data_IF_527493985844
#
_entry.id   IF_527493985844
#
_cell.length_a   1.000
_cell.length_b   1.000
_cell.length_c   1.000
_cell.angle_alpha   90.00
_cell.angle_beta   90.00
_cell.angle_gamma   90.00
#
_symmetry.space_group_name_H-M   'P 1'
#
loop_
_entity.id
_entity.type
_entity.pdbx_description
1 polymer ?
#
# COMPACT_ATOMS: atom_id res chain seq x y z
N UNK A 1 -15.75 5.03 -3.46
CA UNK A 1 -15.08 5.23 -2.06
C UNK A 1 -15.09 6.71 -1.50
N UNK A 2 -16.01 7.02 -0.44
CA UNK A 2 -16.10 8.54 -0.15
C UNK A 2 -15.03 8.80 0.83
N UNK A 3 -14.39 10.57 0.45
CA UNK A 3 -13.42 10.83 1.33
C UNK A 3 -13.37 10.74 2.94
N UNK A 4 -12.22 10.39 3.11
CA UNK A 4 -12.13 10.42 4.78
C UNK A 4 -12.88 11.56 6.07
N UNK A 5 -13.81 11.48 6.89
CA UNK A 5 -13.96 12.08 7.54
C UNK A 5 -13.18 13.39 8.03
N UNK A 6 -11.64 13.18 8.09
CA UNK A 6 -10.92 13.97 8.66
C UNK A 6 -10.88 15.17 7.67
N UNK A 7 -10.68 14.41 6.15
CA UNK A 7 -10.00 15.34 4.84
C UNK A 7 -11.66 16.08 4.52
N UNK A 8 -12.73 15.46 5.17
CA UNK A 8 -13.55 16.24 4.49
C UNK A 8 -13.76 17.66 5.80
N UNK A 9 -13.64 17.40 6.40
CA UNK A 9 -13.33 18.69 7.74
C UNK A 9 -12.15 19.43 7.73
N UNK A 10 -11.23 18.99 7.11
CA UNK A 10 -10.10 19.96 6.71
C UNK A 10 -10.32 20.73 5.11
N UNK A 11 -10.87 20.33 4.25
CA UNK A 11 -11.21 21.09 3.30
C UNK A 11 -12.37 21.73 3.54
N UNK A 12 -13.09 21.83 4.00
CA UNK A 12 -14.35 22.71 4.56
C UNK A 12 -13.89 24.09 5.37
N UNK A 13 -12.81 23.99 5.77
CA UNK A 13 -11.86 24.85 6.50
C UNK A 13 -11.40 25.96 5.53
N UNK A 14 -11.47 25.46 4.79
CA UNK A 14 -10.70 26.58 3.48
C UNK A 14 -11.26 27.93 3.37
N UNK A 15 -10.75 28.39 2.17
CA UNK A 15 -11.30 29.41 1.55
C UNK A 15 -12.23 30.43 2.79
N UNK A 16 -11.72 30.91 4.25
CA UNK A 16 -12.62 31.16 4.88
C UNK A 16 -13.46 30.15 5.93
N UNK A 17 -13.29 29.21 5.54
CA UNK A 17 -15.06 28.47 5.80
C UNK A 17 -15.91 28.40 4.71
N UNK A 18 -15.49 28.92 3.41
CA UNK A 18 -16.40 28.23 2.29
C UNK A 18 -15.84 27.03 1.71
N UNK A 19 -15.31 26.38 2.00
CA UNK A 19 -14.46 24.95 1.51
C UNK A 19 -13.80 25.08 0.27
N UNK A 20 -13.28 23.95 -0.12
CA UNK A 20 -12.71 24.16 -1.34
C UNK A 20 -12.40 22.17 -1.55
N UNK A 21 -12.89 21.94 -3.04
CA UNK A 21 -12.56 20.69 -3.38
C UNK A 21 -10.45 19.95 -3.50
N UNK A 22 -10.67 18.65 -3.56
CA UNK A 22 -9.30 17.81 -2.81
C UNK A 22 -8.44 18.44 -3.82
N UNK A 23 -8.83 18.38 -5.29
CA UNK A 23 -7.75 18.50 -6.68
C UNK A 23 -7.23 20.16 -6.01
N UNK A 24 -7.93 21.07 -5.75
CA UNK A 24 -7.58 22.55 -5.31
C UNK A 24 -6.69 22.58 -4.45
N UNK A 25 -7.19 21.62 -3.14
CA UNK A 25 -6.01 22.12 -1.90
C UNK A 25 -5.18 21.15 -2.58
N UNK A 26 -4.81 20.13 -2.93
CA UNK A 26 -3.62 19.43 -3.32
C UNK A 26 -3.19 20.65 -4.40
N UNK A 27 -3.22 21.17 -4.77
CA UNK A 27 -2.67 22.38 -6.11
C UNK A 27 -1.98 23.05 -4.74
N UNK A 28 -2.45 23.59 -4.05
CA UNK A 28 -2.28 24.58 -2.90
C UNK A 28 -1.35 24.38 -1.88
N UNK A 29 -1.73 22.82 -1.87
CA UNK A 29 -0.63 22.47 -0.31
C UNK A 29 0.82 21.40 -0.93
N UNK A 30 0.49 20.99 -2.14
CA UNK A 30 1.41 19.81 -2.93
C UNK A 30 2.29 20.45 -3.04
N UNK A 31 3.01 19.75 -3.60
CA UNK A 31 4.79 19.72 -4.22
C UNK A 31 5.22 19.22 -5.08
N UNK A 32 5.22 19.86 -6.84
CA UNK A 32 5.83 18.15 -7.43
C UNK A 32 6.37 17.17 -6.93
N UNK A 33 7.44 17.40 -6.08
CA UNK A 33 8.62 16.64 -5.67
C UNK A 33 7.94 15.09 -4.78
N UNK A 34 6.61 15.79 -4.11
CA UNK A 34 5.79 14.58 -3.31
C UNK A 34 5.45 13.68 -4.63
N UNK A 35 4.58 14.42 -5.79
CA UNK A 35 3.89 14.04 -6.04
C UNK A 35 4.41 12.80 -7.73
N UNK A 36 5.69 13.30 -7.71
CA UNK A 36 6.91 12.01 -8.12
C UNK A 36 7.35 10.79 -7.39
N UNK A 37 7.59 11.26 -5.85
CA UNK A 37 7.53 10.81 -5.13
C UNK A 37 6.36 9.67 -4.77
N UNK A 38 4.96 9.89 -5.11
CA UNK A 38 3.97 8.93 -4.23
C UNK A 38 3.63 8.34 -5.79
N UNK A 39 4.02 9.21 -6.95
CA UNK A 39 3.82 7.91 -7.99
C UNK A 39 4.77 6.30 -8.29
N UNK A 40 5.54 6.25 -7.25
CA UNK A 40 6.43 4.90 -6.78
C UNK A 40 5.96 4.16 -5.63
N UNK A 41 4.85 4.60 -5.26
CA UNK A 41 4.16 3.73 -4.26
C UNK A 41 2.72 3.48 -5.00
N UNK A 42 2.04 4.46 -5.50
CA UNK A 42 0.65 4.15 -6.28
C UNK A 42 0.86 3.34 -7.39
N UNK A 43 2.08 3.48 -7.95
CA UNK A 43 2.21 2.86 -9.51
C UNK A 43 3.22 1.79 -9.12
N UNK A 44 3.71 0.95 -8.23
CA UNK A 44 4.88 0.67 -8.15
C UNK A 44 5.52 -0.18 -9.37
N UNK A 45 6.36 -0.78 -9.53
CA UNK A 45 7.43 -1.55 -10.25
C UNK A 45 7.05 -2.78 -9.44
N UNK A 46 6.51 -3.89 -9.79
CA UNK A 46 6.45 -5.24 -9.69
C UNK A 46 7.96 -6.53 -10.78
N UNK A 47 8.38 -7.34 -10.48
CA UNK A 47 9.22 -8.05 -11.10
C UNK A 47 9.05 -9.44 -10.56
N UNK A 48 9.44 -10.45 -11.92
CA UNK A 48 9.26 -11.73 -11.22
C UNK A 48 11.25 -12.29 -10.97
N UNK A 49 11.18 -13.25 -10.38
CA UNK A 49 12.48 -13.24 -9.47
C UNK A 49 12.67 -14.84 -8.95
N UNK A 50 13.30 -15.81 -9.17
CA UNK A 50 13.34 -17.01 -9.15
C UNK A 50 11.18 -17.99 -8.86
N UNK A 51 10.54 -16.92 -9.74
CA UNK A 51 8.99 -17.78 -9.85
C UNK A 51 8.49 -16.95 -8.56
N UNK A 52 8.92 -16.06 -7.77
CA UNK A 52 8.59 -15.32 -6.91
C UNK A 52 7.80 -13.78 -7.93
N UNK A 53 6.94 -13.35 -7.75
CA UNK A 53 5.98 -11.94 -7.85
C UNK A 53 6.43 -10.93 -6.84
N UNK A 54 7.09 -10.01 -7.13
CA UNK A 54 7.63 -9.01 -6.23
C UNK A 54 7.79 -7.71 -6.27
N UNK A 55 8.14 -6.78 -5.56
CA UNK A 55 8.04 -5.37 -5.42
C UNK A 55 9.44 -5.23 -5.37
N UNK A 56 10.06 -4.19 -6.83
CA UNK A 56 11.16 -3.75 -7.34
C UNK A 56 11.79 -3.66 -5.92
N UNK A 57 12.83 -3.60 -5.96
CA UNK A 57 14.01 -3.17 -5.12
C UNK A 57 14.28 -3.65 -3.84
N UNK A 58 13.53 -4.69 -3.71
CA UNK A 58 13.60 -6.02 -2.94
C UNK A 58 15.16 -6.69 -2.22
N UNK A 59 15.46 -6.51 -1.43
CA UNK A 59 17.07 -7.41 -0.96
C UNK A 59 16.70 -8.55 -1.33
N UNK A 60 17.32 -9.72 -2.11
CA UNK A 60 17.81 -10.79 -2.34
C UNK A 60 18.23 -11.69 -1.14
N UNK A 61 19.22 -11.10 -0.10
CA UNK A 61 19.32 -11.74 1.15
C UNK A 61 18.33 -11.83 1.97
N UNK A 62 17.59 -10.39 2.21
CA UNK A 62 16.09 -10.91 2.83
C UNK A 62 15.36 -11.97 2.35
N UNK A 63 15.00 -12.63 1.19
CA UNK A 63 14.38 -13.13 0.12
C UNK A 63 14.99 -14.55 0.64
N UNK A 64 16.25 -14.62 0.39
CA UNK A 64 17.03 -15.75 0.75
C UNK A 64 17.11 -16.63 2.07
N UNK A 65 16.85 -15.19 2.85
CA UNK A 65 16.69 -15.33 4.43
C UNK A 65 14.99 -16.30 4.96
N UNK A 66 14.25 -14.88 4.30
CA UNK A 66 12.93 -16.06 4.66
C UNK A 66 12.50 -17.03 3.70
N UNK A 67 12.87 -17.65 2.82
CA UNK A 67 12.85 -18.65 2.58
C UNK A 67 13.66 -20.19 3.32
N UNK A 68 14.91 -19.75 3.87
CA UNK A 68 15.88 -21.13 4.68
C UNK A 68 14.78 -20.40 6.06
N UNK A 69 13.69 -20.40 6.47
CA UNK A 69 12.83 -20.23 7.99
C UNK A 69 12.21 -21.42 8.20
N UNK A 70 12.20 -22.32 8.62
CA UNK A 70 11.46 -23.34 9.55
C UNK A 70 10.01 -23.29 8.89
N UNK A 71 9.13 -24.10 8.51
CA UNK A 71 7.53 -23.77 7.71
C UNK A 71 7.35 -22.75 6.72
N UNK A 72 8.55 -22.19 6.54
CA UNK A 72 8.82 -21.40 5.24
C UNK A 72 7.60 -21.74 4.28
N UNK A 73 7.06 -21.09 3.21
CA UNK A 73 6.20 -21.75 2.18
C UNK A 73 6.36 -20.58 1.14
N UNK A 74 6.27 -20.52 -0.18
CA UNK A 74 6.00 -19.23 -1.11
C UNK A 74 5.33 -18.16 -0.81
N UNK A 75 4.15 -18.71 -0.33
CA UNK A 75 2.90 -17.74 -0.40
C UNK A 75 3.62 -16.59 1.05
N UNK A 76 3.73 -17.41 2.08
CA UNK A 76 4.70 -16.93 3.27
C UNK A 76 5.91 -15.90 2.99
N UNK A 77 7.01 -16.43 2.04
CA UNK A 77 7.68 -15.46 1.38
C UNK A 77 7.21 -13.95 0.55
N UNK A 78 6.20 -14.55 0.04
CA UNK A 78 6.08 -13.16 -1.24
C UNK A 78 5.19 -12.15 -0.52
N UNK A 79 4.30 -12.76 1.17
CA UNK A 79 3.94 -12.36 2.17
C UNK A 79 4.97 -11.06 2.18
N UNK A 80 5.56 -11.58 3.13
CA UNK A 80 6.52 -10.69 4.09
C UNK A 80 7.32 -10.22 3.20
N UNK A 81 7.57 -10.57 2.01
CA UNK A 81 8.54 -9.50 1.10
C UNK A 81 7.84 -8.59 0.50
N UNK A 82 6.35 -8.86 0.01
CA UNK A 82 5.56 -7.62 -0.76
C UNK A 82 4.80 -6.48 0.18
N UNK A 83 5.05 -6.47 1.55
CA UNK A 83 4.27 -5.54 2.68
C UNK A 83 4.82 -4.71 2.37
N UNK A 84 3.69 -4.01 2.69
CA UNK A 84 4.13 -1.75 2.43
C UNK A 84 2.84 -1.77 4.01
N UNK A 85 3.48 -1.24 4.83
CA UNK A 85 2.57 -0.73 6.23
C UNK A 85 2.22 0.73 5.04
N UNK A 86 0.97 1.30 5.89
CA UNK A 86 0.36 2.37 5.00
C UNK A 86 1.27 3.32 5.82
N UNK A 87 1.11 3.24 6.92
CA UNK A 87 1.60 4.78 7.84
C UNK A 87 3.35 4.98 7.21
N UNK A 88 3.60 4.21 6.48
CA UNK A 88 5.06 4.28 6.44
C UNK A 88 5.27 5.28 4.89
N UNK A 89 4.29 5.24 4.21
CA UNK A 89 3.42 6.51 3.37
C UNK A 89 4.20 7.98 3.68
N UNK A 90 4.32 8.21 4.92
CA UNK A 90 4.43 9.82 5.47
C UNK A 90 5.97 9.28 6.73
N UNK A 91 6.58 8.22 6.77
CA UNK A 91 7.28 8.25 7.50
C UNK A 91 7.80 9.22 8.71
N UNK A 92 7.78 9.23 10.03
CA UNK A 92 8.49 9.55 11.16
C UNK A 92 8.09 11.52 10.76
N UNK A 93 7.41 11.68 11.61
CA UNK A 93 6.74 13.13 11.87
C UNK A 93 5.48 13.59 11.46
N UNK A 94 4.58 12.24 10.58
CA UNK A 94 3.55 13.31 10.37
C UNK A 94 2.22 12.97 11.40
N UNK A 95 2.06 14.33 11.35
CA UNK A 95 1.29 14.21 12.85
C UNK A 95 -0.32 14.05 12.74
N UNK A 96 -0.90 13.89 11.19
CA UNK A 96 -2.15 13.92 10.80
C UNK A 96 -2.30 12.50 10.55
N UNK A 97 -1.47 11.33 10.69
CA UNK A 97 -1.96 9.77 10.81
C UNK A 97 -2.89 9.95 11.36
N UNK A 98 -4.26 9.22 10.82
CA UNK A 98 -5.91 8.64 11.55
C UNK A 98 -6.26 7.32 10.75
N UNK A 99 -6.78 6.92 11.62
CA UNK A 99 -7.65 5.43 10.99
C UNK A 99 -7.96 5.49 9.82
N UNK A 100 -9.12 6.86 9.84
CA UNK A 100 -9.98 6.78 8.49
C UNK A 100 -9.45 7.13 7.02
N UNK A 101 -7.99 8.00 7.05
CA UNK A 101 -7.10 7.73 6.32
C UNK A 101 -6.69 6.71 5.63
N UNK A 102 -5.50 5.92 6.62
CA UNK A 102 -5.20 5.05 6.53
C UNK A 102 -6.14 3.73 5.90
N UNK A 103 -7.48 3.67 5.94
CA UNK A 103 -8.39 2.42 5.30
C UNK A 103 -8.45 2.98 3.97
N UNK A 104 -8.85 4.10 3.98
CA UNK A 104 -9.02 5.11 2.72
C UNK A 104 -7.69 4.53 1.94
N UNK A 105 -6.48 5.08 2.02
CA UNK A 105 -5.01 4.86 1.36
C UNK A 105 -5.04 3.32 0.87
N UNK A 106 -5.50 2.29 1.90
CA UNK A 106 -4.97 1.23 1.80
C UNK A 106 -6.24 0.57 0.80
N UNK A 107 -7.65 0.78 0.97
CA UNK A 107 -8.57 0.32 -0.05
C UNK A 107 -7.90 1.21 -1.43
N UNK A 108 -7.27 2.41 -1.83
CA UNK A 108 -7.05 2.63 -2.70
C UNK A 108 -5.63 1.95 -3.68
N UNK A 109 -4.81 1.68 -2.48
CA UNK A 109 -3.88 0.78 -2.98
C UNK A 109 -3.78 -0.42 -3.45
N UNK A 110 -5.23 -1.54 -2.53
CA UNK A 110 -5.39 -2.29 -3.21
C UNK A 110 -6.17 -2.23 -4.25
N UNK A 111 -6.83 -1.66 -4.58
CA UNK A 111 -7.57 -1.67 -6.12
C UNK A 111 -6.23 -1.47 -7.71
N UNK A 112 -5.81 -0.60 -6.81
CA UNK A 112 -4.15 -0.09 -8.06
C UNK A 112 -3.20 -1.32 -7.79
N UNK A 113 -2.94 -2.55 -6.91
CA UNK A 113 -2.23 -3.09 -6.93
C UNK A 113 -3.09 -4.66 -7.56
N UNK A 114 -4.03 -4.43 -6.95
CA UNK A 114 -5.06 -5.60 -8.08
C UNK A 114 -4.68 -5.56 -9.80
N UNK A 115 -5.14 -4.51 -10.73
CA UNK A 115 -5.30 -4.03 -11.43
C UNK A 115 -4.10 -3.82 -11.98
N UNK A 116 -2.63 -3.34 -11.52
CA UNK A 116 -1.62 -3.55 -11.97
C UNK A 116 -0.90 -5.03 -12.37
N UNK A 117 -1.19 -5.79 -11.09
CA UNK A 117 -0.84 -7.26 -10.68
C UNK A 117 -1.38 -8.01 -12.06
N UNK A 118 -2.73 -7.62 -12.52
CA UNK A 118 -3.23 -8.21 -13.36
C UNK A 118 -2.78 -7.87 -14.92
N UNK A 119 -2.72 -6.70 -15.30
CA UNK A 119 -2.24 -5.70 -16.54
C UNK A 119 -0.51 -6.69 -16.55
N UNK A 120 0.35 -6.69 -15.70
CA UNK A 120 1.49 -6.99 -16.11
C UNK A 120 1.97 -8.55 -15.41
N UNK A 121 1.40 -8.94 -14.76
CA UNK A 121 1.22 -10.90 -14.46
C UNK A 121 0.22 -11.53 -14.97
N UNK A 122 -0.36 -11.29 -16.25
CA UNK A 122 -2.17 -11.78 -16.82
C UNK A 122 -2.07 -13.51 -16.58
N UNK A 123 -0.83 -14.30 -16.84
CA UNK A 123 -1.05 -15.90 -16.63
C UNK A 123 -0.12 -15.93 -15.01
N UNK A 124 0.04 -15.07 -14.42
CA UNK A 124 0.28 -15.45 -12.96
C UNK A 124 -0.10 -14.53 -11.79
N UNK A 125 -1.79 -14.80 -11.83
CA UNK A 125 -2.90 -14.28 -11.31
C UNK A 125 -2.45 -14.00 -9.37
N UNK A 126 -2.64 -12.84 -8.93
CA UNK A 126 -2.07 -12.58 -7.38
C UNK A 126 -3.24 -12.32 -6.99
N UNK A 127 -2.67 -12.72 -5.59
CA UNK A 127 -4.16 -12.11 -4.31
C UNK A 127 -3.61 -11.13 -3.81
N UNK A 128 -4.51 -10.15 -3.88
CA UNK A 128 -3.99 -8.61 -2.72
C UNK A 128 -4.96 -9.03 -1.58
N UNK A 129 -3.48 -8.79 -0.61
CA UNK A 129 -5.05 -8.65 0.92
C UNK A 129 -4.25 -7.04 1.59
N UNK A 130 -5.14 -6.22 1.95
CA UNK A 130 -5.43 -5.20 2.82
C UNK A 130 -5.91 -5.82 4.50
N UNK A 131 -4.68 -5.89 5.17
CA UNK A 131 -4.48 -6.28 6.74
C UNK A 131 -4.97 -4.84 7.44
N UNK A 132 -6.59 -4.85 7.73
CA UNK A 132 -6.65 -4.25 8.89
C UNK A 132 -6.92 -4.63 10.65
N UNK A 133 -5.79 -4.12 11.24
CA UNK A 133 -5.75 -4.47 12.36
C UNK A 133 -7.17 -5.04 13.41
N UNK A 134 -6.89 -5.42 14.56
CA UNK A 134 -8.42 -5.83 14.85
C UNK A 134 -8.82 -4.44 16.30
N UNK A 135 -7.40 -3.48 16.26
CA UNK A 135 -7.36 -2.88 17.28
C UNK A 135 -7.31 -1.37 16.60
N UNK A 136 -8.19 -0.01 16.67
CA UNK A 136 -8.50 0.92 15.75
C UNK A 136 -6.84 2.23 16.15
N UNK A 137 -6.46 1.79 17.56
CA UNK A 137 -4.86 2.24 17.66
C UNK A 137 -3.96 1.95 17.32
N UNK A 138 -3.87 0.31 16.94
CA UNK A 138 -2.75 0.36 15.96
C UNK A 138 -1.89 0.79 14.73
N UNK A 139 -2.27 2.18 14.70
CA UNK A 139 -1.93 2.21 12.90
C UNK A 139 -1.14 2.28 12.37
N UNK A 140 0.00 1.48 12.68
CA UNK A 140 1.51 1.11 11.83
C UNK A 140 1.05 -0.33 11.71
N UNK A 141 0.28 -0.98 11.80
CA UNK A 141 -0.15 -2.38 11.73
C UNK A 141 -0.63 -2.60 10.08
N UNK A 142 -1.43 -1.34 9.65
CA UNK A 142 -2.27 -1.37 8.42
C UNK A 142 -1.22 -1.66 7.85
N UNK A 143 -1.46 -2.16 6.75
CA UNK A 143 -0.75 -3.13 5.82
C UNK A 143 -1.08 -3.45 4.39
N UNK A 144 -0.71 -3.22 3.40
CA UNK A 144 -0.85 -3.85 1.77
C UNK A 144 0.01 -4.98 1.63
N UNK A 145 0.20 -6.37 1.21
CA UNK A 145 0.84 -7.51 0.57
C UNK A 145 0.26 -7.74 -0.41
N UNK A 146 0.98 -9.14 -0.88
CA UNK A 146 0.09 -9.58 -2.56
C UNK A 146 1.02 -10.96 -2.19
N UNK A 147 0.52 -11.98 -3.51
CA UNK A 147 0.92 -13.39 -3.20
C UNK A 147 0.26 -13.84 -4.60
N UNK A 148 0.92 -14.61 -5.22
CA UNK A 148 0.40 -15.30 -6.43
C UNK A 148 -0.31 -16.35 -5.85
N UNK A 149 -2.09 -16.48 -6.59
CA UNK A 149 -2.74 -17.44 -6.16
C UNK A 149 -2.43 -18.46 -6.30
N UNK A 150 -1.31 -19.07 -7.25
CA UNK A 150 -0.57 -20.63 -7.08
C UNK A 150 0.06 -20.96 -5.77
N UNK A 151 0.55 -20.32 -5.23
CA UNK A 151 1.26 -20.41 -4.06
C UNK A 151 -0.11 -20.79 -2.95
N UNK A 152 -0.89 -20.54 -2.84
CA UNK A 152 -1.67 -20.08 -2.02
C UNK A 152 -2.54 -21.45 -2.09
N UNK A 153 -1.82 -22.68 -2.12
CA UNK A 153 -2.67 -24.00 -2.27
C UNK A 153 -1.52 -24.59 -1.72
N UNK A 154 -0.96 -24.12 -1.33
CA UNK A 154 0.11 -25.51 -0.55
C UNK A 154 0.23 -25.05 1.25
N UNK A 155 -0.87 -26.63 1.07
CA UNK A 155 -1.15 -26.73 2.50
C UNK A 155 -0.93 -28.44 2.06
#
# INVERSE_FOLDING_TARGET
MELPESIKKELAWWNNGTGTDLESWIGCEGRFALAVGYSSIFWPKFVEFDGYVLRKGFAESALRGFEKQEGSTRKGVEWVMNHLHIADIQCFGCADISEDKLIYLGHVLHEIYEAKLKLQFPDRPCIVEFYIPPKADELYEYQITFWQKAHDSGM
#
